data_IF_581423806110
#
_entry.id   IF_581423806110
#
_cell.length_a   1.000
_cell.length_b   1.000
_cell.length_c   1.000
_cell.angle_alpha   90.00
_cell.angle_beta   90.00
_cell.angle_gamma   90.00
#
_symmetry.space_group_name_H-M   'P 1'
#
loop_
_entity.id
_entity.type
_entity.pdbx_description
1 polymer ?
#
# COMPACT_ATOMS: atom_id res chain seq x y z
N UNK A 1 16.83 19.61 47.57
CA UNK A 1 17.56 18.69 46.99
C UNK A 1 17.40 17.89 46.49
N UNK A 2 16.49 17.54 45.32
CA UNK A 2 16.11 16.54 44.64
C UNK A 2 15.15 16.61 43.50
N UNK A 3 14.72 17.84 42.14
CA UNK A 3 14.32 18.18 41.43
C UNK A 3 14.92 17.81 40.22
N UNK A 4 16.37 17.34 40.35
CA UNK A 4 17.28 16.61 39.48
C UNK A 4 17.16 15.17 38.93
N UNK A 5 16.95 14.08 39.86
CA UNK A 5 16.53 13.46 39.68
C UNK A 5 15.06 12.58 38.69
N UNK A 6 14.22 13.61 39.29
CA UNK A 6 12.83 13.48 38.38
C UNK A 6 12.95 13.77 36.44
N UNK A 7 14.14 14.97 36.39
CA UNK A 7 14.10 15.53 34.85
C UNK A 7 15.41 14.64 34.16
N UNK A 8 16.06 13.70 35.08
CA UNK A 8 16.91 13.14 34.42
C UNK A 8 15.97 11.58 33.71
N UNK A 9 15.57 11.17 35.41
CA UNK A 9 13.76 10.20 34.71
C UNK A 9 13.28 10.69 33.36
N UNK A 10 12.68 11.80 33.37
CA UNK A 10 12.24 12.38 31.84
C UNK A 10 12.53 11.99 31.11
N UNK A 11 13.83 13.07 30.89
CA UNK A 11 15.15 12.96 29.72
C UNK A 11 15.56 11.67 29.36
N UNK A 12 15.51 10.30 30.04
CA UNK A 12 16.08 8.79 29.71
C UNK A 12 14.93 8.23 29.21
N UNK A 13 13.40 8.66 29.73
CA UNK A 13 12.03 8.07 29.44
C UNK A 13 12.05 8.52 27.74
N UNK A 14 12.08 9.85 28.05
CA UNK A 14 11.83 10.52 26.78
C UNK A 14 13.24 9.80 25.84
N UNK A 15 14.35 9.31 25.50
CA UNK A 15 15.15 8.97 25.03
C UNK A 15 14.71 7.80 24.60
N UNK A 16 14.14 7.41 25.60
CA UNK A 16 13.81 5.53 25.11
C UNK A 16 12.42 5.63 24.08
N UNK A 17 11.62 6.51 24.83
CA UNK A 17 10.12 6.41 23.62
C UNK A 17 10.79 7.01 22.30
N UNK A 18 11.55 8.00 22.27
CA UNK A 18 12.23 8.41 20.65
C UNK A 18 12.99 7.20 19.87
N UNK A 19 13.74 6.44 20.90
CA UNK A 19 14.41 5.46 19.70
C UNK A 19 13.60 3.85 19.73
N UNK A 20 12.48 3.97 20.51
CA UNK A 20 11.20 2.81 20.19
C UNK A 20 10.52 3.20 19.05
N UNK A 21 9.99 4.33 19.06
CA UNK A 21 8.99 4.94 18.11
C UNK A 21 9.44 5.08 17.15
N UNK A 22 10.70 5.63 16.73
CA UNK A 22 11.81 5.50 15.60
C UNK A 22 12.17 4.26 14.80
N UNK A 23 12.41 2.73 15.78
CA UNK A 23 12.45 1.94 15.40
C UNK A 23 11.62 1.36 14.31
N UNK A 24 10.20 1.84 15.38
CA UNK A 24 8.96 1.00 14.96
C UNK A 24 8.21 1.86 13.52
N UNK A 25 8.70 3.48 13.86
CA UNK A 25 8.44 3.84 12.16
C UNK A 25 9.27 2.83 11.00
N UNK A 26 10.05 2.93 11.33
CA UNK A 26 11.42 2.31 10.60
C UNK A 26 11.10 1.06 9.61
N UNK A 27 10.43 0.15 10.84
CA UNK A 27 9.83 -0.99 10.31
C UNK A 27 8.63 -0.97 9.27
N UNK A 28 7.85 0.10 10.05
CA UNK A 28 6.87 -0.08 9.64
C UNK A 28 6.70 0.31 8.16
N UNK A 29 7.70 1.47 7.92
CA UNK A 29 7.99 2.29 6.84
C UNK A 29 8.41 1.09 5.60
N UNK A 30 9.41 0.37 5.89
CA UNK A 30 10.13 -0.76 5.03
C UNK A 30 8.52 -1.42 4.67
N UNK A 31 8.32 -2.03 5.69
CA UNK A 31 6.81 -2.88 5.09
C UNK A 31 6.00 -2.38 4.23
N UNK A 32 5.40 -0.77 4.43
CA UNK A 32 4.90 -0.02 3.52
C UNK A 32 4.91 0.24 1.92
N UNK A 33 6.71 0.34 2.06
CA UNK A 33 7.10 0.51 0.74
C UNK A 33 7.88 -0.30 -0.13
N UNK A 34 7.41 -1.49 0.81
CA UNK A 34 8.08 -2.92 -0.10
C UNK A 34 7.39 -3.70 -0.76
N UNK A 35 6.48 -2.67 -2.11
CA UNK A 35 5.56 -3.24 -3.09
C UNK A 35 5.81 -4.48 -3.66
N UNK A 36 6.31 -5.67 -2.96
CA UNK A 36 6.71 -7.12 -4.18
C UNK A 36 5.20 -7.79 -3.82
N UNK A 37 4.89 -8.24 -4.69
CA UNK A 37 3.95 -9.64 -4.63
C UNK A 37 5.42 -10.71 -5.05
N UNK A 38 5.13 -11.83 -3.70
CA UNK A 38 5.19 -13.07 -4.04
C UNK A 38 4.53 -13.55 -4.40
N UNK A 39 4.59 -14.83 -5.32
CA UNK A 39 4.14 -15.82 -5.70
C UNK A 39 3.95 -17.31 -4.59
N UNK A 40 3.09 -17.82 -4.22
CA UNK A 40 3.39 -18.74 -3.20
C UNK A 40 4.14 -19.68 -3.50
N UNK A 41 5.16 -19.91 -4.68
CA UNK A 41 5.94 -21.16 -5.59
C UNK A 41 7.08 -20.27 -5.76
N UNK A 42 8.21 -20.59 -5.57
CA UNK A 42 9.70 -20.54 -5.69
C UNK A 42 10.43 -21.95 -6.94
N UNK A 43 10.10 -22.90 -6.29
CA UNK A 43 10.87 -23.90 -7.11
C UNK A 43 10.00 -24.43 -7.09
N UNK A 44 10.43 -25.67 -8.94
CA UNK A 44 9.45 -26.67 -9.70
C UNK A 44 9.12 -27.86 -8.29
N UNK A 45 9.68 -27.90 -7.60
CA UNK A 45 9.29 -28.96 -6.13
C UNK A 45 8.29 -28.03 -5.46
N UNK A 46 8.12 -27.34 -5.34
CA UNK A 46 6.94 -26.72 -4.64
C UNK A 46 5.16 -26.96 -5.10
N UNK A 47 5.41 -26.69 -6.69
CA UNK A 47 3.83 -28.01 -7.11
C UNK A 47 3.33 -28.85 -5.99
N UNK A 48 4.64 -30.11 -6.43
CA UNK A 48 3.70 -31.31 -5.77
C UNK A 48 3.98 -31.00 -4.42
N UNK A 49 4.97 -30.58 -3.67
CA UNK A 49 4.84 -30.48 -2.00
C UNK A 49 3.65 -29.68 -1.76
N UNK A 50 3.42 -28.88 -2.21
CA UNK A 50 1.93 -28.33 -1.72
C UNK A 50 0.59 -28.73 -2.59
N UNK A 51 0.67 -29.58 -2.86
CA UNK A 51 -0.12 -30.20 -4.06
C UNK A 51 -1.01 -29.13 -4.73
N UNK A 52 -0.60 -28.51 -5.71
CA UNK A 52 -1.09 -28.07 -6.64
C UNK A 52 -1.57 -28.61 -7.71
N UNK A 53 -2.42 -28.47 -8.42
CA UNK A 53 -3.13 -28.98 -9.28
C UNK A 53 -2.64 -27.90 -10.62
N UNK A 54 -2.04 -29.17 -11.71
CA UNK A 54 -1.23 -28.50 -12.99
C UNK A 54 -2.24 -28.90 -14.25
N UNK A 55 -2.49 -27.78 -15.07
CA UNK A 55 -2.99 -28.24 -16.48
C UNK A 55 -2.15 -27.89 -18.06
N UNK A 56 -1.83 -28.56 -18.73
CA UNK A 56 -1.15 -28.17 -19.73
C UNK A 56 -2.10 -28.58 -21.12
N UNK A 57 -2.19 -28.18 -22.10
CA UNK A 57 -2.06 -28.38 -23.68
C UNK A 57 -1.62 -29.56 -23.99
N UNK A 58 -2.19 -30.13 -24.86
CA UNK A 58 -1.54 -31.64 -25.51
C UNK A 58 -0.51 -31.65 -26.54
N UNK A 59 -0.37 -30.24 -27.26
CA UNK A 59 0.59 -29.60 -27.95
C UNK A 59 1.42 -29.00 -27.03
N UNK A 60 1.68 -29.41 -25.50
CA UNK A 60 3.35 -29.12 -25.09
C UNK A 60 4.05 -30.73 -25.07
N UNK A 61 5.56 -30.51 -25.24
CA UNK A 61 6.21 -31.10 -25.29
C UNK A 61 6.73 -31.98 -23.91
N UNK A 62 6.36 -30.84 -22.61
CA UNK A 62 6.23 -31.57 -21.37
C UNK A 62 5.68 -33.14 -21.22
N UNK A 63 4.73 -33.82 -22.16
CA UNK A 63 4.17 -34.58 -21.70
C UNK A 63 5.11 -35.91 -22.42
N UNK A 64 5.80 -35.41 -23.36
CA UNK A 64 6.70 -36.77 -24.34
C UNK A 64 7.82 -36.27 -23.42
N UNK A 65 8.17 -35.60 -22.64
CA UNK A 65 9.51 -35.15 -22.28
C UNK A 65 9.45 -35.86 -20.93
N UNK A 66 8.39 -36.10 -20.19
CA UNK A 66 8.40 -36.73 -18.68
C UNK A 66 7.71 -38.24 -19.05
N UNK A 67 7.18 -38.70 -20.29
CA UNK A 67 7.25 -39.97 -21.01
C UNK A 67 8.57 -40.52 -20.91
N UNK A 68 9.60 -40.18 -21.60
CA UNK A 68 11.18 -40.69 -22.31
C UNK A 68 11.78 -41.17 -20.96
N UNK A 69 11.69 -39.22 -19.63
CA UNK A 69 12.49 -39.80 -18.45
C UNK A 69 11.97 -40.71 -17.74
N UNK A 70 10.45 -41.66 -17.73
CA UNK A 70 10.05 -42.74 -17.06
C UNK A 70 10.64 -43.62 -17.44
N UNK A 71 11.19 -43.71 -18.88
CA UNK A 71 11.83 -44.70 -19.62
C UNK A 71 13.18 -45.00 -19.10
N UNK A 72 14.45 -43.86 -18.60
CA UNK A 72 15.09 -43.71 -18.37
C UNK A 72 15.18 -44.13 -17.00
N UNK A 73 16.51 -44.92 -16.79
CA UNK A 73 16.91 -45.18 -15.24
C UNK A 73 17.64 -44.06 -14.51
N UNK A 74 17.10 -42.47 -14.50
CA UNK A 74 17.13 -41.64 -13.59
C UNK A 74 17.50 -42.03 -12.22
N UNK A 75 18.52 -41.18 -11.23
CA UNK A 75 18.56 -41.46 -9.95
C UNK A 75 17.19 -40.92 -9.81
N UNK A 76 16.65 -41.44 -8.11
CA UNK A 76 15.55 -40.72 -7.22
C UNK A 76 15.75 -39.17 -7.36
N UNK A 77 14.26 -38.33 -7.62
CA UNK A 77 14.72 -36.96 -7.27
C UNK A 77 15.45 -36.58 -8.51
N UNK A 78 15.56 -36.97 -9.57
CA UNK A 78 16.01 -36.20 -10.83
C UNK A 78 14.79 -36.28 -11.66
N UNK A 79 13.90 -36.84 -11.57
CA UNK A 79 12.76 -37.10 -12.54
C UNK A 79 11.60 -35.70 -12.43
N UNK A 80 11.48 -35.17 -13.45
CA UNK A 80 10.45 -34.28 -13.33
C UNK A 80 8.98 -34.65 -13.20
N UNK A 81 8.67 -35.53 -13.12
CA UNK A 81 7.18 -35.84 -13.05
C UNK A 81 7.16 -36.40 -11.58
N UNK A 82 8.98 -36.18 -10.97
CA UNK A 82 8.88 -36.25 -8.97
C UNK A 82 8.83 -34.60 -8.43
N UNK A 83 9.12 -34.25 -9.15
CA UNK A 83 9.27 -32.73 -8.70
C UNK A 83 7.90 -32.22 -9.10
N UNK A 84 7.44 -31.89 -10.02
CA UNK A 84 6.11 -31.65 -10.16
C UNK A 84 4.70 -32.15 -9.91
N UNK A 85 5.01 -33.42 -9.92
CA UNK A 85 3.68 -34.20 -9.54
C UNK A 85 2.91 -34.69 -11.49
N UNK A 86 2.31 -35.68 -10.59
CA UNK A 86 1.21 -36.22 -12.20
C UNK A 86 0.60 -34.73 -12.82
N UNK A 87 0.63 -34.71 -13.75
CA UNK A 87 -0.15 -34.13 -14.74
C UNK A 87 -1.59 -34.58 -14.57
N UNK A 88 -2.53 -33.11 -14.38
CA UNK A 88 -3.91 -33.52 -14.12
C UNK A 88 -4.90 -33.70 -15.09
N UNK A 89 -4.97 -32.82 -15.86
CA UNK A 89 -5.46 -32.89 -17.34
C UNK A 89 -4.28 -32.21 -18.93
N UNK A 90 -5.17 -32.58 -19.74
CA UNK A 90 -4.76 -32.42 -20.93
C UNK A 90 -5.88 -32.07 -21.97
N UNK A 91 -6.18 -30.94 -22.07
CA UNK A 91 -7.47 -30.43 -22.94
C UNK A 91 -7.36 -30.54 -24.34
N UNK A 92 -7.51 -30.49 -25.14
CA UNK A 92 -7.51 -30.30 -26.84
C UNK A 92 -8.38 -28.76 -26.74
N UNK A 93 -7.80 -28.34 -26.16
CA UNK A 93 -8.25 -27.03 -26.12
C UNK A 93 -7.76 -25.81 -26.42
N UNK A 94 -7.89 -24.72 -27.13
CA UNK A 94 -7.18 -23.50 -27.33
C UNK A 94 -6.25 -23.22 -25.85
N UNK A 95 -5.24 -22.64 -25.96
CA UNK A 95 -4.30 -22.02 -24.56
C UNK A 95 -5.31 -20.92 -23.48
N UNK A 96 -5.79 -19.75 -24.43
CA UNK A 96 -6.65 -18.64 -23.66
C UNK A 96 -8.26 -19.48 -23.59
N UNK A 97 -8.74 -20.18 -24.01
CA UNK A 97 -9.79 -21.12 -22.93
C UNK A 97 -8.93 -22.11 -21.92
N UNK A 98 -7.92 -22.66 -21.92
CA UNK A 98 -6.95 -23.04 -20.32
C UNK A 98 -7.10 -21.95 -19.79
N UNK A 99 -6.57 -20.66 -19.58
CA UNK A 99 -6.32 -19.36 -18.58
C UNK A 99 -7.89 -19.42 -18.26
N UNK A 100 -8.60 -19.03 -19.20
CA UNK A 100 -10.42 -18.85 -18.79
C UNK A 100 -10.59 -20.18 -17.27
N UNK A 101 -10.84 -21.50 -17.90
CA UNK A 101 -11.82 -22.47 -17.76
C UNK A 101 -11.20 -22.95 -16.51
N UNK A 102 -9.92 -22.93 -16.84
CA UNK A 102 -8.70 -24.24 -15.49
C UNK A 102 -8.58 -23.16 -14.80
N UNK A 103 -7.80 -22.34 -15.00
CA UNK A 103 -6.53 -21.33 -14.01
C UNK A 103 -7.80 -20.39 -13.54
N UNK A 104 -8.64 -19.65 -14.15
CA UNK A 104 -9.80 -18.46 -13.40
C UNK A 104 -10.84 -19.27 -12.23
N UNK A 105 -11.32 -20.42 -13.33
CA UNK A 105 -12.52 -20.95 -13.00
C UNK A 105 -11.97 -21.47 -11.86
N UNK A 106 -11.31 -22.57 -11.51
CA UNK A 106 -10.89 -24.06 -11.21
C UNK A 106 -9.42 -23.76 -10.01
N UNK A 107 -8.39 -22.68 -10.57
CA UNK A 107 -7.43 -22.17 -9.78
C UNK A 107 -6.58 -23.09 -9.72
N UNK A 108 -6.09 -23.98 -10.91
CA UNK A 108 -5.28 -24.25 -11.04
C UNK A 108 -3.80 -23.62 -12.24
N UNK A 109 -2.75 -24.54 -12.16
CA UNK A 109 -1.59 -23.82 -12.77
C UNK A 109 -1.90 -24.14 -14.10
N UNK A 110 -1.19 -23.28 -15.00
CA UNK A 110 -0.64 -23.66 -16.78
C UNK A 110 0.24 -23.98 -16.20
N UNK A 111 0.55 -24.75 -17.21
CA UNK A 111 2.15 -25.15 -17.83
C UNK A 111 2.51 -24.60 -19.13
N UNK A 112 2.83 -24.11 -19.45
CA UNK A 112 3.28 -23.80 -20.85
C UNK A 112 4.72 -23.09 -21.32
N UNK A 113 4.84 -23.37 -22.43
CA UNK A 113 6.00 -22.00 -22.91
C UNK A 113 6.14 -21.18 -22.90
N UNK A 114 6.89 -20.42 -22.21
CA UNK A 114 6.76 -18.86 -21.63
C UNK A 114 6.78 -17.95 -22.76
N UNK A 115 7.03 -18.38 -23.86
CA UNK A 115 6.90 -17.51 -25.39
C UNK A 115 5.67 -17.86 -25.40
N UNK A 116 4.74 -18.66 -25.69
CA UNK A 116 3.64 -19.05 -26.00
C UNK A 116 2.72 -18.20 -24.77
N UNK A 117 3.13 -18.22 -23.68
CA UNK A 117 2.00 -17.25 -22.05
C UNK A 117 2.47 -16.17 -22.74
N UNK A 118 3.29 -15.53 -23.01
CA UNK A 118 3.51 -13.97 -22.68
C UNK A 118 2.59 -13.35 -23.96
N UNK A 119 2.61 -14.29 -25.09
CA UNK A 119 1.57 -13.53 -25.98
C UNK A 119 0.28 -13.95 -25.66
N UNK A 120 -0.21 -14.78 -25.21
CA UNK A 120 -1.51 -15.12 -24.52
C UNK A 120 -1.86 -14.67 -23.18
N UNK A 121 -0.79 -14.02 -22.68
CA UNK A 121 -1.55 -13.00 -21.31
C UNK A 121 -1.60 -11.65 -21.60
N UNK A 122 -0.72 -11.07 -23.12
CA UNK A 122 -0.68 -9.92 -23.46
C UNK A 122 -1.76 -9.92 -24.23
N UNK A 123 -2.25 -10.92 -25.14
CA UNK A 123 -3.56 -10.56 -25.91
C UNK A 123 -4.87 -10.58 -25.28
N UNK A 124 -5.03 -11.16 -23.79
CA UNK A 124 -6.00 -11.18 -22.61
C UNK A 124 -5.91 -9.52 -22.39
N UNK A 125 -4.55 -9.20 -22.54
CA UNK A 125 -4.46 -8.01 -21.42
C UNK A 125 -5.02 -6.93 -22.44
N UNK A 126 -4.38 -6.77 -23.72
CA UNK A 126 -4.66 -6.08 -25.12
C UNK A 126 -6.33 -5.85 -25.08
N UNK A 127 -7.32 -7.39 -25.18
CA UNK A 127 -8.60 -7.51 -25.14
C UNK A 127 -9.32 -6.52 -23.89
N UNK A 128 -8.48 -6.86 -22.67
CA UNK A 128 -9.32 -6.15 -21.21
C UNK A 128 -8.96 -4.79 -21.62
N UNK A 129 -8.26 -4.02 -21.78
CA UNK A 129 -8.06 -2.81 -22.42
C UNK A 129 -8.66 -2.18 -23.80
N UNK A 130 -9.15 -2.77 -24.67
CA UNK A 130 -10.33 -2.68 -25.85
C UNK A 130 -11.57 -2.48 -25.02
N UNK A 131 -11.66 -3.50 -24.07
CA UNK A 131 -13.20 -3.38 -23.13
C UNK A 131 -13.24 -2.04 -22.37
N UNK A 132 -12.55 -1.43 -21.69
CA UNK A 132 -12.45 -0.45 -21.30
C UNK A 132 -11.90 -0.30 -19.78
N UNK A 133 -11.58 -1.72 -19.06
CA UNK A 133 -11.49 -2.40 -18.12
C UNK A 133 -10.45 -1.15 -17.05
N UNK A 134 -10.07 -1.07 -16.12
CA UNK A 134 -9.57 -0.67 -14.74
C UNK A 134 -8.54 -1.27 -14.91
N UNK A 135 -7.05 -0.68 -15.02
CA UNK A 135 -5.46 -0.51 -15.26
C UNK A 135 -5.63 -1.77 -14.18
N UNK A 136 -6.04 -1.82 -12.48
CA UNK A 136 -5.56 -2.78 -12.08
C UNK A 136 -6.30 -4.31 -12.13
N UNK A 137 -7.26 -4.29 -12.47
CA UNK A 137 -8.19 -5.65 -13.07
C UNK A 137 -7.70 -6.09 -14.42
N UNK A 138 -7.10 -5.49 -15.27
CA UNK A 138 -6.11 -5.85 -16.89
C UNK A 138 -5.11 -7.55 -15.98
N UNK A 139 -4.69 -7.12 -14.89
CA UNK A 139 -3.58 -8.12 -14.51
C UNK A 139 -4.43 -9.37 -13.70
N UNK A 140 -4.82 -10.50 -15.03
CA UNK A 140 -5.51 -11.40 -13.85
C UNK A 140 -4.70 -12.80 -13.92
N UNK A 141 -3.43 -12.90 -14.91
CA UNK A 141 -2.06 -13.82 -14.59
C UNK A 141 -1.38 -13.53 -14.22
N UNK A 142 -0.46 -14.47 -13.39
CA UNK A 142 1.17 -14.07 -13.42
C UNK A 142 1.96 -15.58 -13.68
N UNK A 143 3.06 -15.09 -14.30
CA UNK A 143 3.92 -16.05 -14.55
C UNK A 143 4.72 -16.02 -13.53
N UNK A 144 5.05 -17.80 -13.00
CA UNK A 144 6.57 -17.97 -12.14
C UNK A 144 8.06 -17.66 -12.92
N UNK A 145 9.01 -16.62 -11.96
CA UNK A 145 10.01 -16.35 -12.56
C UNK A 145 11.28 -17.68 -13.27
N UNK A 146 10.72 -18.78 -12.42
CA UNK A 146 11.67 -20.36 -12.24
C UNK A 146 10.98 -20.68 -13.72
N UNK A 147 12.29 -21.40 -14.97
CA UNK A 147 11.47 -22.32 -15.76
C UNK A 147 11.89 -23.53 -14.84
N UNK A 148 10.56 -24.42 -15.36
CA UNK A 148 10.12 -25.90 -14.96
C UNK A 148 11.41 -26.73 -15.64
N UNK A 149 11.64 -26.37 -16.77
CA UNK A 149 12.32 -27.66 -17.60
C UNK A 149 13.05 -26.40 -18.55
N UNK A 150 13.62 -26.71 -19.57
CA UNK A 150 14.72 -25.84 -20.99
C UNK A 150 14.46 -26.96 -21.92
N UNK A 151 13.81 -26.61 -22.62
CA UNK A 151 13.34 -27.44 -24.08
C UNK A 151 14.33 -26.40 -25.07
N UNK A 152 14.95 -27.23 -26.23
CA UNK A 152 15.83 -26.98 -26.95
C UNK A 152 14.72 -27.24 -28.57
N UNK A 153 14.88 -25.70 -28.95
CA UNK A 153 14.30 -25.96 -30.41
C UNK A 153 14.90 -26.19 -31.64
N UNK A 154 14.67 -27.21 -32.32
CA UNK A 154 15.45 -27.58 -33.52
C UNK A 154 14.28 -27.80 -35.07
N UNK A 155 14.40 -27.78 -35.89
CA UNK A 155 13.66 -28.54 -37.28
C UNK A 155 14.51 -29.47 -37.63
N UNK A 156 13.18 -29.66 -37.59
CA UNK A 156 13.24 -31.73 -37.90
C UNK A 156 13.23 -31.61 -39.82
N UNK A 157 14.27 -32.38 -39.91
CA UNK A 157 13.66 -32.54 -41.53
C UNK A 157 13.65 -34.25 -41.84
N UNK A 158 13.38 -34.21 -42.76
CA UNK A 158 13.45 -35.70 -43.72
C UNK A 158 14.91 -36.31 -43.79
N UNK A 159 14.87 -37.68 -43.09
CA UNK A 159 16.17 -38.84 -42.97
C UNK A 159 16.81 -38.26 -44.85
N UNK A 160 18.48 -37.82 -44.39
CA UNK A 160 18.98 -37.72 -46.04
C UNK A 160 18.49 -36.59 -46.62
N UNK A 161 18.00 -35.45 -45.53
CA UNK A 161 18.20 -33.88 -46.74
C UNK A 161 18.83 -33.78 -47.28
N UNK A 162 18.95 -33.29 -48.59
CA UNK A 162 20.26 -33.21 -49.30
C UNK A 162 20.86 -31.47 -48.90
N UNK A 163 19.77 -30.45 -48.33
CA UNK A 163 19.84 -29.32 -47.83
C UNK A 163 20.22 -28.88 -46.60
N UNK A 164 19.99 -30.04 -45.84
CA UNK A 164 20.69 -29.79 -44.55
C UNK A 164 21.87 -28.67 -43.63
N UNK A 165 22.68 -29.02 -44.26
CA UNK A 165 23.93 -28.06 -44.00
C UNK A 165 23.48 -26.59 -44.36
N UNK A 166 22.91 -26.40 -45.89
CA UNK A 166 22.59 -24.97 -45.93
C UNK A 166 21.54 -24.47 -45.06
N UNK A 167 20.73 -25.45 -44.78
CA UNK A 167 19.59 -24.84 -43.28
C UNK A 167 20.05 -24.15 -42.01
N UNK A 168 20.64 -25.23 -41.97
CA UNK A 168 21.77 -25.10 -40.16
C UNK A 168 22.83 -23.87 -40.43
N UNK A 169 23.15 -23.29 -41.40
CA UNK A 169 24.22 -22.54 -41.58
C UNK A 169 23.41 -21.15 -41.52
N UNK A 170 22.14 -21.25 -42.63
CA UNK A 170 21.41 -19.79 -42.43
C UNK A 170 20.31 -20.14 -41.20
N UNK A 171 20.14 -20.49 -40.32
CA UNK A 171 19.45 -20.60 -39.44
C UNK A 171 20.24 -20.09 -38.31
N UNK A 172 22.12 -20.58 -38.26
CA UNK A 172 23.04 -20.26 -37.19
C UNK A 172 22.86 -18.93 -37.59
N UNK A 173 23.12 -18.33 -38.52
CA UNK A 173 23.41 -16.98 -38.77
C UNK A 173 22.10 -16.22 -37.98
N UNK A 174 21.18 -16.77 -38.59
CA UNK A 174 19.89 -15.86 -37.84
C UNK A 174 19.75 -15.79 -36.43
N UNK A 175 19.93 -16.61 -35.85
CA UNK A 175 20.73 -16.97 -34.58
C UNK A 175 21.74 -15.75 -34.11
N UNK A 176 22.76 -15.26 -34.84
CA UNK A 176 23.75 -14.99 -34.10
C UNK A 176 23.66 -13.56 -34.47
N UNK A 177 22.72 -13.28 -35.76
CA UNK A 177 22.44 -11.60 -35.60
C UNK A 177 21.47 -10.86 -35.38
N UNK A 178 20.83 -11.86 -34.26
CA UNK A 178 19.51 -12.09 -33.24
C UNK A 178 18.08 -11.88 -34.13
N UNK A 179 18.27 -11.66 -34.72
CA UNK A 179 17.07 -11.82 -36.10
C UNK A 179 15.80 -12.39 -35.28
N UNK A 180 16.27 -13.81 -34.84
CA UNK A 180 15.05 -14.81 -34.35
C UNK A 180 14.44 -14.20 -33.10
N UNK A 181 15.87 -13.23 -32.22
CA UNK A 181 15.27 -13.08 -30.80
C UNK A 181 14.35 -11.78 -30.89
N UNK A 182 14.56 -10.73 -32.12
CA UNK A 182 14.42 -9.83 -32.25
C UNK A 182 12.57 -10.25 -32.62
N UNK A 183 12.86 -11.11 -33.87
CA UNK A 183 11.12 -11.30 -34.08
C UNK A 183 10.00 -12.28 -33.50
N UNK A 184 10.56 -12.76 -32.20
CA UNK A 184 10.09 -13.32 -30.91
C UNK A 184 9.18 -12.48 -30.48
N UNK A 185 9.87 -10.83 -30.21
CA UNK A 185 9.62 -9.94 -29.08
C UNK A 185 8.68 -8.79 -30.01
N UNK A 186 9.00 -8.78 -31.26
CA UNK A 186 7.98 -7.84 -32.39
C UNK A 186 6.82 -7.84 -32.24
N UNK A 187 6.31 -8.22 -31.50
CA UNK A 187 4.88 -8.29 -31.37
C UNK A 187 4.01 -7.93 -29.74
N UNK A 188 5.19 -8.31 -29.08
CA UNK A 188 5.08 -7.96 -28.00
C UNK A 188 5.52 -6.57 -27.13
N UNK A 189 5.48 -6.18 -26.03
CA UNK A 189 5.68 -4.73 -25.36
C UNK A 189 7.02 -4.79 -25.37
N UNK A 190 8.31 -4.04 -24.97
CA UNK A 190 9.65 -3.96 -24.72
C UNK A 190 9.07 -4.29 -22.84
N UNK A 191 8.49 -3.43 -22.26
CA UNK A 191 7.96 -3.73 -20.64
C UNK A 191 7.31 -5.13 -20.81
N UNK A 192 7.69 -5.29 -18.99
CA UNK A 192 6.94 -6.53 -18.37
C UNK A 192 5.52 -6.38 -18.18
N UNK A 193 4.43 -6.68 -18.91
CA UNK A 193 2.92 -7.10 -18.33
C UNK A 193 2.97 -7.60 -17.13
N UNK A 194 2.19 -6.60 -16.68
CA UNK A 194 1.96 -6.80 -15.01
C UNK A 194 3.10 -7.20 -14.19
N UNK A 195 3.52 -6.25 -14.11
CA UNK A 195 5.42 -6.89 -12.86
C UNK A 195 4.96 -6.90 -11.72
N UNK A 196 5.43 -8.18 -10.93
CA UNK A 196 5.03 -8.77 -9.45
C UNK A 196 5.90 -7.43 -8.67
N UNK A 197 6.93 -6.87 -8.97
CA UNK A 197 7.71 -5.68 -8.98
C UNK A 197 7.52 -4.66 -9.26
N UNK A 198 6.27 -4.02 -8.45
CA UNK A 198 6.24 -2.49 -8.49
C UNK A 198 7.20 -1.57 -8.77
N UNK A 199 8.54 -2.15 -8.18
CA UNK A 199 9.70 -1.08 -8.09
C UNK A 199 9.46 0.09 -6.62
N UNK A 200 9.58 1.35 -7.01
CA UNK A 200 9.70 2.33 -6.08
C UNK A 200 8.29 2.91 -6.42
N UNK A 201 7.45 2.56 -7.03
CA UNK A 201 5.96 2.91 -6.78
C UNK A 201 5.44 2.87 -5.61
N UNK A 202 5.11 3.61 -4.65
CA UNK A 202 5.27 4.39 -3.46
C UNK A 202 3.31 3.07 -3.15
N UNK A 203 3.33 2.16 -2.89
CA UNK A 203 1.63 1.87 -2.40
C UNK A 203 0.63 2.63 -1.84
N UNK A 204 0.14 3.08 -2.22
CA UNK A 204 -1.31 3.57 -1.33
C UNK A 204 -2.10 3.12 -0.76
N UNK A 205 -1.90 3.66 0.74
CA UNK A 205 -2.84 3.37 1.96
C UNK A 205 -4.55 3.39 1.47
N UNK A 206 -4.74 2.11 1.71
CA UNK A 206 -6.22 2.19 1.44
C UNK A 206 -6.91 1.90 3.32
N UNK A 207 -8.50 2.64 2.76
CA UNK A 207 -8.98 2.86 4.51
C UNK A 207 -9.06 1.51 4.94
N UNK A 208 -8.99 0.47 4.28
CA UNK A 208 -8.49 -1.14 4.86
C UNK A 208 -7.65 -1.54 5.35
N UNK A 209 -6.67 -0.50 4.91
CA UNK A 209 -5.30 -1.30 5.86
C UNK A 209 -4.98 -0.53 7.23
N UNK A 210 -5.99 0.74 7.45
CA UNK A 210 -6.37 1.23 8.57
C UNK A 210 -7.42 0.63 9.47
N UNK A 211 -8.05 -0.43 8.98
CA UNK A 211 -9.35 -1.06 10.00
C UNK A 211 -8.44 -1.26 11.16
N UNK A 212 -7.75 -1.79 11.14
CA UNK A 212 -7.28 -1.93 12.55
C UNK A 212 -6.77 -0.79 13.85
N UNK A 213 -6.66 -0.01 12.97
CA UNK A 213 -6.22 1.40 14.08
C UNK A 213 -7.79 1.80 14.58
N UNK A 214 -8.76 1.44 13.63
CA UNK A 214 -10.17 2.15 14.38
C UNK A 214 -10.89 1.20 14.71
N UNK A 215 -10.76 -0.09 15.25
CA UNK A 215 -10.69 -1.17 16.11
C UNK A 215 -10.34 -0.81 17.34
N UNK A 216 -8.67 -0.63 17.50
CA UNK A 216 -8.55 -0.20 18.71
C UNK A 216 -8.64 0.81 19.38
N UNK A 217 -8.77 2.13 18.71
CA UNK A 217 -9.64 3.04 19.02
C UNK A 217 -11.26 2.95 19.54
N UNK A 218 -12.04 2.12 19.21
CA UNK A 218 -13.71 2.22 19.35
C UNK A 218 -13.40 1.13 20.88
N UNK A 219 -12.37 0.09 20.67
CA UNK A 219 -12.25 -0.88 21.41
C UNK A 219 -11.56 0.18 22.76
N UNK A 220 -10.95 1.08 22.58
CA UNK A 220 -10.58 1.96 23.85
C UNK A 220 -11.27 2.86 24.21
N UNK A 221 -12.20 3.41 23.39
CA UNK A 221 -13.55 4.39 23.63
C UNK A 221 -14.19 3.60 24.69
N UNK A 222 -14.62 2.20 24.26
CA UNK A 222 -15.66 1.40 24.86
C UNK A 222 -15.03 0.84 26.22
N UNK A 223 -13.83 0.29 26.46
CA UNK A 223 -13.26 0.17 27.98
C UNK A 223 -13.62 1.72 28.60
N UNK A 224 -12.88 2.68 28.17
CA UNK A 224 -13.30 4.02 29.08
C UNK A 224 -14.52 4.54 29.36
N UNK A 225 -15.71 3.92 28.27
CA UNK A 225 -17.19 4.40 28.81
C UNK A 225 -17.40 3.27 29.76
N UNK A 226 -17.09 2.23 29.58
CA UNK A 226 -16.96 0.62 30.87
C UNK A 226 -16.61 1.25 32.33
N UNK A 227 -15.54 1.82 32.29
CA UNK A 227 -14.98 2.42 33.20
C UNK A 227 -15.47 3.20 34.27
N UNK A 228 -15.71 4.34 33.25
CA UNK A 228 -16.64 5.86 33.70
C UNK A 228 -18.30 5.37 34.46
N UNK A 229 -18.63 3.99 33.83
CA UNK A 229 -20.01 3.70 34.22
C UNK A 229 -19.79 2.80 35.37
N UNK A 230 -18.42 2.18 35.36
CA UNK A 230 -18.68 1.29 36.99
C UNK A 230 -18.37 2.37 38.04
N UNK A 231 -17.56 3.12 37.84
CA UNK A 231 -16.74 4.38 38.74
C UNK A 231 -18.39 5.33 39.04
N UNK A 232 -19.36 5.59 38.35
CA UNK A 232 -20.66 6.15 38.26
C UNK A 232 -21.54 4.93 38.86
N UNK A 233 -21.53 3.55 39.17
CA UNK A 233 -22.04 2.85 39.74
C UNK A 233 -21.79 2.52 41.10
N UNK A 234 -20.71 2.68 41.18
CA UNK A 234 -19.62 2.49 42.47
C UNK A 234 -20.23 3.32 43.16
N UNK A 235 -19.93 4.81 42.88
CA UNK A 235 -19.82 5.50 43.72
C UNK A 235 -21.71 5.65 44.06
N UNK A 236 -22.62 5.56 43.43
CA UNK A 236 -23.74 5.24 43.74
C UNK A 236 -24.53 4.28 44.51
N UNK A 237 -23.72 2.66 44.57
CA UNK A 237 -23.57 1.94 45.80
C UNK A 237 -22.89 2.13 46.90
N UNK A 238 -21.99 3.14 46.72
CA UNK A 238 -21.44 3.64 48.55
C UNK A 238 -21.82 4.82 48.90
N UNK A 239 -22.86 5.49 48.20
CA UNK A 239 -23.52 6.09 48.48
C UNK A 239 -25.01 5.68 49.12
N UNK A 240 -25.20 4.54 49.49
CA UNK A 240 -26.18 4.41 50.44
C UNK A 240 -26.17 5.41 51.79
N UNK A 241 -26.86 6.15 51.97
CA UNK A 241 -27.37 6.68 52.89
C UNK A 241 -27.46 5.53 54.65
N UNK A 242 -25.91 6.12 55.17
CA UNK A 242 -26.58 5.60 56.51
C UNK A 242 -27.19 6.22 57.60
N UNK A 243 -27.99 6.32 57.39
CA UNK A 243 -29.04 6.75 58.03
C UNK A 243 -29.44 5.49 59.44
N UNK A 244 -28.88 6.22 60.45
CA UNK A 244 -29.20 6.22 61.78
C UNK A 244 -27.73 7.13 62.87
N UNK A 245 -28.57 7.66 64.15
CA UNK A 245 -27.81 8.41 65.05
C UNK A 245 -27.59 9.66 64.53
N UNK A 246 -28.63 10.67 65.23
CA UNK A 246 -28.67 10.70 66.18
C UNK A 246 -30.10 11.26 66.63
N UNK A 247 -31.09 11.25 67.33
CA UNK A 247 -31.93 11.70 67.51
C UNK A 247 -32.08 12.02 69.11
N UNK A 248 -32.42 13.18 69.65
CA UNK A 248 -33.00 13.41 71.16
C UNK A 248 -31.20 14.82 71.54
N UNK A 249 -31.55 15.55 72.02
CA UNK A 249 -32.62 15.97 73.35
C UNK A 249 -33.16 17.27 73.36
N UNK A 250 -34.53 17.58 73.19
CA UNK A 250 -34.88 18.68 74.20
C UNK A 250 -34.68 20.11 73.55
N UNK A 251 -36.10 21.18 73.64
CA UNK A 251 -37.03 21.53 73.89
C UNK A 251 -38.04 22.35 73.28
N UNK A 252 -39.18 22.30 73.61
CA UNK A 252 -40.15 23.14 72.98
C UNK A 252 -40.34 24.44 73.10
N UNK A 253 -40.41 25.79 72.34
CA UNK A 253 -41.44 26.56 72.57
C UNK A 253 -42.05 27.10 71.24
N UNK A 254 -43.54 27.46 71.26
CA UNK A 254 -44.08 27.61 70.54
C UNK A 254 -44.89 29.40 70.36
N UNK A 255 -44.41 30.11 69.10
CA UNK A 255 -45.79 30.97 69.09
C UNK A 255 -45.40 31.18 67.38
N UNK A 256 -46.50 31.13 66.59
CA UNK A 256 -47.41 31.53 65.89
C UNK A 256 -46.15 33.10 65.52
N UNK A 257 -46.40 33.61 64.01
CA UNK A 257 -46.84 34.30 62.68
C UNK A 257 -46.40 34.98 62.05
N UNK A 258 -47.18 34.47 60.40
CA UNK A 258 -46.79 35.15 59.82
C UNK A 258 -45.98 35.83 58.68
N UNK A 259 -45.89 35.53 57.56
CA UNK A 259 -45.79 36.06 56.42
C UNK A 259 -44.13 36.54 55.88
N UNK A 260 -43.62 36.07 54.95
CA UNK A 260 -43.47 36.58 53.75
C UNK A 260 -42.81 36.04 52.60
N UNK A 261 -43.68 36.21 51.81
CA UNK A 261 -43.82 36.04 50.55
C UNK A 261 -42.42 36.80 49.45
N UNK A 262 -41.67 36.71 48.80
CA UNK A 262 -41.20 36.72 47.02
C UNK A 262 -40.54 38.45 46.92
N UNK A 263 -39.68 38.18 46.52
CA UNK A 263 -39.09 38.90 45.33
C UNK A 263 -38.65 40.60 45.29
N UNK A 264 -37.01 40.78 45.06
CA UNK A 264 -37.00 41.50 44.52
C UNK A 264 -35.53 42.18 44.59
N UNK A 265 -34.77 42.69 43.51
CA UNK A 265 -33.86 43.79 43.38
C UNK A 265 -31.95 43.21 43.38
N UNK A 266 -31.32 42.72 42.82
CA UNK A 266 -30.65 43.71 41.80
C UNK A 266 -29.82 45.02 42.49
N UNK A 267 -28.38 45.18 43.05
CA UNK A 267 -27.42 46.08 42.62
C UNK A 267 -26.06 45.19 43.72
N UNK A 268 -24.95 45.40 42.46
CA UNK A 268 -24.03 46.59 42.19
C UNK A 268 -23.45 47.20 43.28
N UNK A 269 -22.06 46.91 43.31
CA UNK A 269 -20.70 47.64 43.77
C UNK A 269 -19.95 46.84 44.21
N UNK A 270 -18.67 47.26 43.40
CA UNK A 270 -17.16 47.59 43.97
C UNK A 270 -16.67 47.37 45.08
N UNK A 271 -15.56 46.44 45.34
CA UNK A 271 -14.09 47.22 45.64
C UNK A 271 -12.93 45.97 44.99
N UNK A 272 -12.22 46.55 44.40
CA UNK A 272 -10.94 47.53 44.27
C UNK A 272 -9.70 46.06 44.16
N UNK A 273 -8.75 46.10 43.79
CA UNK A 273 -7.44 45.45 43.35
C UNK A 273 -7.21 44.69 42.85
N UNK A 274 -6.40 44.69 41.72
CA UNK A 274 -5.34 44.08 40.94
C UNK A 274 -4.65 44.85 40.18
N UNK A 275 -3.18 44.96 40.89
CA UNK A 275 -2.19 45.33 40.45
C UNK A 275 -1.55 44.53 39.12
N UNK A 276 -1.42 44.34 38.07
CA UNK A 276 0.05 44.33 37.27
C UNK A 276 0.65 42.74 37.42
N UNK A 277 0.10 42.35 36.49
CA UNK A 277 1.18 41.51 35.64
C UNK A 277 1.48 41.04 33.97
N UNK A 278 2.07 41.85 33.11
CA UNK A 278 2.11 41.28 31.56
C UNK A 278 2.14 40.45 31.06
N UNK A 279 1.84 39.46 30.23
CA UNK A 279 1.65 38.81 29.72
C UNK A 279 2.19 39.01 28.50
N UNK A 280 3.81 39.05 27.84
CA UNK A 280 4.07 38.77 26.40
C UNK A 280 3.49 38.03 25.61
N UNK A 281 2.70 38.52 25.18
CA UNK A 281 2.16 37.84 23.81
C UNK A 281 3.01 37.64 22.55
N UNK A 282 3.79 36.23 22.70
CA UNK A 282 4.50 36.08 21.49
C UNK A 282 3.55 36.04 20.22
N UNK A 283 3.38 37.04 19.38
CA UNK A 283 2.77 37.48 18.10
C UNK A 283 3.40 36.67 16.88
N UNK A 284 2.48 35.01 16.73
CA UNK A 284 2.85 34.07 15.75
C UNK A 284 1.87 34.35 15.05
N UNK A 285 2.47 35.02 13.80
CA UNK A 285 1.70 35.48 12.51
C UNK A 285 0.50 34.28 12.17
N UNK A 286 -0.49 34.53 11.88
CA UNK A 286 -1.69 33.41 11.15
C UNK A 286 -1.13 32.46 10.18
N UNK A 287 -1.27 31.48 9.31
CA UNK A 287 -0.72 30.88 8.65
C UNK A 287 -1.50 31.87 7.56
N UNK A 288 -0.28 31.35 6.75
CA UNK A 288 -0.88 32.52 5.05
C UNK A 288 -2.18 31.99 4.67
N UNK A 289 -3.07 32.74 4.34
CA UNK A 289 -4.37 32.41 3.40
C UNK A 289 -4.25 31.58 2.13
N UNK A 290 -4.63 30.59 2.15
CA UNK A 290 -4.63 29.47 0.79
C UNK A 290 -4.40 30.17 -0.62
N UNK A 291 -5.16 31.71 -0.69
CA UNK A 291 -5.10 32.30 -1.73
C UNK A 291 -3.74 32.83 -2.33
N UNK A 292 -2.17 32.59 -0.93
CA UNK A 292 -0.89 33.06 -1.42
C UNK A 292 -0.27 31.61 -2.35
N UNK A 293 -0.68 30.37 -2.57
CA UNK A 293 -0.63 29.18 -2.60
C UNK A 293 -0.66 29.42 -4.58
N UNK A 294 -1.78 30.24 -4.87
CA UNK A 294 -1.50 30.18 -6.09
C UNK A 294 -1.65 30.86 -6.73
N UNK A 295 -1.51 32.39 -6.46
CA UNK A 295 -1.18 33.61 -6.99
C UNK A 295 0.28 34.32 -6.57
N UNK A 296 1.14 35.20 -6.84
CA UNK A 296 2.50 35.51 -6.80
C UNK A 296 1.90 36.69 -5.64
N UNK A 297 3.17 36.77 -4.85
CA UNK A 297 2.64 38.02 -3.32
C UNK A 297 2.04 39.05 -3.82
N UNK A 298 0.99 39.39 -3.31
CA UNK A 298 0.17 40.55 -3.72
C UNK A 298 0.81 41.74 -4.08
N UNK A 299 2.03 42.34 -3.95
CA UNK A 299 2.60 43.45 -4.20
C UNK A 299 2.75 43.30 -6.28
N UNK A 300 2.61 41.90 -6.83
CA UNK A 300 3.00 41.52 -7.96
C UNK A 300 2.14 41.57 -8.98
N UNK A 301 0.73 41.64 -8.44
CA UNK A 301 -0.46 41.29 -9.14
C UNK A 301 -0.46 41.77 -10.76
N UNK A 302 -0.02 43.25 -10.68
CA UNK A 302 -0.39 43.77 -11.91
C UNK A 302 0.72 43.68 -12.96
N UNK A 303 1.63 42.83 -12.60
CA UNK A 303 3.01 42.86 -13.82
C UNK A 303 2.99 41.17 -14.46
N UNK A 304 3.36 40.99 -15.98
CA UNK A 304 3.51 39.38 -16.85
C UNK A 304 4.53 39.49 -15.65
N UNK A 305 3.84 38.47 -15.06
CA UNK A 305 4.52 36.83 -14.84
C UNK A 305 4.35 36.09 -15.07
N UNK A 306 6.28 34.63 -15.21
CA UNK A 306 6.20 33.67 -16.33
C UNK A 306 6.44 33.11 -15.17
N UNK A 307 5.97 31.43 -15.60
CA UNK A 307 6.08 30.45 -14.72
C UNK A 307 7.54 29.55 -15.19
N UNK A 308 8.43 29.54 -14.59
CA UNK A 308 9.59 28.50 -15.48
C UNK A 308 10.63 27.53 -14.60
N UNK A 309 10.85 26.30 -15.03
CA UNK A 309 11.08 25.16 -14.55
C UNK A 309 12.58 25.38 -14.67
N UNK A 310 13.19 25.68 -13.52
CA UNK A 310 15.19 25.52 -13.29
C UNK A 310 15.36 24.22 -12.70
N UNK A 311 16.24 23.45 -13.05
CA UNK A 311 16.91 22.59 -12.62
C UNK A 311 15.97 21.91 -11.39
N UNK A 312 14.69 21.17 -12.27
CA UNK A 312 14.14 20.53 -11.49
C UNK A 312 13.40 21.28 -10.57
N UNK A 313 13.13 22.84 -10.46
CA UNK A 313 12.57 23.50 -9.34
C UNK A 313 11.32 24.55 -10.30
N UNK A 314 10.41 24.87 -9.73
CA UNK A 314 9.67 25.75 -10.23
C UNK A 314 9.72 27.05 -9.29
N UNK A 315 9.87 28.50 -10.23
CA UNK A 315 10.17 30.03 -10.05
C UNK A 315 8.79 30.54 -10.53
N UNK A 316 8.44 31.32 -10.00
CA UNK A 316 7.78 32.60 -10.76
C UNK A 316 8.60 33.24 -11.10
N UNK A 317 8.73 34.04 -12.13
CA UNK A 317 9.88 35.07 -12.70
C UNK A 317 8.59 36.14 -12.95
N UNK A 318 9.39 37.47 -12.11
CA UNK A 318 9.28 38.25 -11.90
C UNK A 318 9.56 39.63 -12.48
N UNK A 319 9.24 40.53 -12.89
CA UNK A 319 10.12 41.77 -13.16
C UNK A 319 9.14 42.65 -12.30
N UNK A 320 10.63 43.31 -11.35
CA UNK A 320 10.51 44.20 -10.42
C UNK A 320 10.44 45.47 -11.24
N UNK A 321 9.25 46.76 -10.61
CA UNK A 321 9.28 48.17 -11.09
C UNK A 321 10.07 48.52 -11.66
N UNK A 322 11.82 48.64 -10.60
CA UNK A 322 13.26 49.02 -11.38
C UNK A 322 13.53 47.77 -12.58
N UNK A 323 12.62 46.87 -13.39
CA UNK A 323 13.08 46.43 -14.47
C UNK A 323 14.17 45.38 -14.24
N UNK A 324 14.19 44.92 -12.85
CA UNK A 324 15.00 43.90 -12.95
C UNK A 324 14.40 42.36 -12.95
N UNK A 325 14.75 41.19 -13.19
CA UNK A 325 13.97 39.79 -13.18
C UNK A 325 14.47 39.25 -11.54
N UNK A 326 13.27 39.32 -10.79
CA UNK A 326 13.25 38.44 -9.64
C UNK A 326 12.83 36.90 -9.60
N UNK A 327 13.53 36.30 -9.28
CA UNK A 327 13.08 34.53 -9.08
C UNK A 327 12.53 34.15 -7.59
N UNK A 328 11.38 33.91 -7.43
CA UNK A 328 10.65 33.51 -6.51
C UNK A 328 10.10 32.10 -6.64
N UNK A 329 10.62 31.44 -5.19
CA UNK A 329 10.71 29.79 -5.18
C UNK A 329 9.11 29.56 -5.30
N UNK A 330 8.78 28.59 -5.94
CA UNK A 330 6.92 27.83 -5.82
C UNK A 330 7.19 26.75 -4.49
N UNK A 331 6.77 27.40 -3.76
CA UNK A 331 6.46 26.35 -2.87
C UNK A 331 5.31 25.33 -2.70
N UNK A 332 5.23 24.66 -3.91
CA UNK A 332 4.05 23.60 -3.72
C UNK A 332 3.99 22.72 -2.17
N UNK A 333 2.56 23.11 -2.05
CA UNK A 333 2.22 22.78 -0.99
C UNK A 333 2.12 20.92 -0.66
N UNK A 334 2.67 20.02 0.26
CA UNK A 334 2.47 19.01 0.16
C UNK A 334 1.90 18.41 -0.03
N UNK A 335 0.35 18.83 -0.28
CA UNK A 335 -0.98 18.17 -0.53
C UNK A 335 -1.46 18.31 -2.05
N UNK A 336 -1.07 18.83 -2.22
CA UNK A 336 -1.30 19.34 -4.18
C UNK A 336 0.16 18.24 -5.55
N UNK A 337 1.27 17.79 -4.67
CA UNK A 337 1.89 16.94 -5.15
C UNK A 337 0.98 15.57 -6.12
N UNK A 338 -0.11 15.42 -5.39
CA UNK A 338 -1.09 14.01 -6.05
C UNK A 338 -1.61 14.13 -7.03
N UNK A 339 -2.03 15.22 -7.63
CA UNK A 339 -3.27 15.56 -8.23
C UNK A 339 -2.85 15.75 -9.93
N UNK A 340 -1.80 15.58 -10.65
CA UNK A 340 -1.65 15.93 -11.98
C UNK A 340 -0.82 14.67 -12.51
N UNK A 341 -1.44 14.09 -13.16
CA UNK A 341 -1.11 12.77 -14.29
C UNK A 341 -2.14 12.48 -14.94
N UNK A 342 -2.48 13.49 -16.20
CA UNK A 342 -3.28 13.10 -16.88
C UNK A 342 -2.76 12.22 -18.19
#
# INVERSE_FOLDING_TARGET
MFPDSSRLLFCTWWIFITILTAFYTANLTAFLTLSKFTLPINDPSDIKQKRYQWVTNRANGITDYIREENKEMLPRGAKLAEKIGNATIFPEIDDRSILQKYVTDRDMMFIREKTVLNNVMYDDYKDKTRRGWKESERCTYVVAKFPITTFSRAFAFRKDFKYQKLFDSAIQHLVESGIIEYKLQEHLPDTEICPLNLGNTERKLRNTDLLLTYLIVAGGLGVAIAVFGLELSARKWLRKPSKKVQRRVVRMNSTKNNKLTTTLFHNNNNNNNYENFEFVKKFTPPPPSYQSLFYPPFKYSNGNYQKKNINGRDYWVVNNKEGARELIPLRTPSALLFQWSN
#
